data_IF_317428473793
#
_entry.id   IF_317428473793
#
_cell.length_a   1.000
_cell.length_b   1.000
_cell.length_c   1.000
_cell.angle_alpha   90.00
_cell.angle_beta   90.00
_cell.angle_gamma   90.00
#
_symmetry.space_group_name_H-M   'P 1'
#
loop_
_entity.id
_entity.type
_entity.pdbx_description
1 polymer ?
#
# COMPACT_ATOMS: atom_id res chain seq x y z
N UNK A 1 -8.46 -64.74 -30.68
CA UNK A 1 -7.20 -64.36 -32.24
C UNK A 1 -8.45 -63.39 -32.45
N UNK A 2 -7.95 -61.97 -32.11
CA UNK A 2 -7.09 -60.89 -32.46
C UNK A 2 -7.25 -60.14 -31.45
N UNK A 3 -5.86 -59.89 -30.52
CA UNK A 3 -5.35 -58.85 -30.19
C UNK A 3 -5.21 -57.30 -31.45
N UNK A 4 -5.92 -56.24 -30.69
CA UNK A 4 -5.60 -55.52 -31.31
C UNK A 4 -5.36 -54.72 -30.43
N UNK A 5 -3.93 -54.43 -29.96
CA UNK A 5 -3.07 -53.48 -28.78
C UNK A 5 -3.58 -51.57 -29.66
N UNK A 6 -4.06 -50.89 -28.91
CA UNK A 6 -4.28 -49.49 -28.72
C UNK A 6 -3.10 -48.84 -28.30
N UNK A 7 -2.30 -48.63 -28.73
CA UNK A 7 -0.77 -48.01 -28.49
C UNK A 7 -1.05 -46.71 -28.12
N UNK A 8 -1.11 -46.01 -26.74
CA UNK A 8 -1.44 -44.69 -26.29
C UNK A 8 -0.39 -44.06 -26.77
N UNK A 9 -0.70 -43.23 -28.15
CA UNK A 9 0.51 -41.78 -27.82
C UNK A 9 0.57 -41.48 -26.87
N UNK A 10 1.67 -41.05 -26.07
CA UNK A 10 1.82 -40.29 -25.34
C UNK A 10 2.05 -38.74 -25.76
N UNK A 11 1.87 -37.51 -25.39
CA UNK A 11 1.93 -35.96 -25.98
C UNK A 11 3.01 -35.51 -26.82
N UNK A 12 3.00 -35.63 -27.69
CA UNK A 12 4.26 -34.63 -28.69
C UNK A 12 5.06 -33.80 -27.98
N UNK A 13 5.51 -34.04 -27.69
CA UNK A 13 6.86 -33.19 -27.24
C UNK A 13 7.52 -32.25 -28.28
N UNK A 14 6.65 -31.77 -29.26
CA UNK A 14 7.21 -30.96 -30.51
C UNK A 14 6.79 -29.38 -29.93
N UNK A 15 8.15 -28.13 -29.15
CA UNK A 15 7.37 -27.02 -29.18
C UNK A 15 8.82 -26.69 -28.56
N UNK A 16 9.56 -25.66 -28.22
CA UNK A 16 10.77 -25.45 -27.91
C UNK A 16 10.25 -24.89 -26.26
N UNK A 17 11.11 -24.90 -25.11
CA UNK A 17 10.89 -24.97 -23.95
C UNK A 17 10.48 -23.61 -23.62
N UNK A 18 8.93 -23.57 -23.10
CA UNK A 18 8.16 -21.94 -22.81
C UNK A 18 9.29 -20.93 -22.28
N UNK A 19 9.93 -19.79 -23.00
CA UNK A 19 10.34 -18.94 -22.21
C UNK A 19 9.62 -17.95 -21.01
N UNK A 20 10.39 -17.72 -19.93
CA UNK A 20 9.79 -17.28 -19.21
C UNK A 20 10.58 -15.69 -18.69
N UNK A 21 10.14 -14.95 -18.78
CA UNK A 21 10.55 -13.53 -18.50
C UNK A 21 9.89 -13.04 -17.39
N UNK A 22 11.34 -12.81 -16.34
CA UNK A 22 11.25 -12.03 -14.59
C UNK A 22 11.67 -10.78 -15.42
N UNK A 23 10.50 -9.78 -14.89
CA UNK A 23 10.59 -8.51 -15.01
C UNK A 23 10.46 -7.70 -13.52
N UNK A 24 11.76 -6.72 -13.28
CA UNK A 24 11.36 -5.94 -12.33
C UNK A 24 11.26 -4.44 -12.68
N UNK A 25 10.22 -3.53 -12.71
CA UNK A 25 10.71 -2.07 -12.98
C UNK A 25 10.17 -1.34 -11.75
N UNK A 26 10.82 -0.02 -11.64
CA UNK A 26 10.08 1.21 -10.66
C UNK A 26 8.77 0.86 -10.16
N UNK A 27 8.21 1.24 -11.50
CA UNK A 27 6.86 1.44 -11.60
C UNK A 27 5.54 0.36 -11.42
N UNK A 28 6.16 -0.84 -12.12
CA UNK A 28 5.53 -2.35 -11.95
C UNK A 28 5.76 -3.01 -10.99
N UNK A 29 7.29 -3.27 -10.60
CA UNK A 29 7.60 -4.11 -9.73
C UNK A 29 7.71 -4.78 -10.28
N UNK A 30 7.94 -6.22 -9.67
CA UNK A 30 8.72 -7.79 -9.92
C UNK A 30 7.30 -8.66 -10.58
N UNK A 31 7.73 -9.11 -11.75
CA UNK A 31 6.45 -9.62 -12.61
C UNK A 31 7.15 -10.89 -13.48
N UNK A 32 6.66 -11.57 -13.67
CA UNK A 32 6.80 -13.26 -14.34
C UNK A 32 6.09 -13.04 -15.52
N UNK A 33 6.01 -13.41 -16.58
CA UNK A 33 5.43 -13.33 -17.93
C UNK A 33 6.00 -14.20 -18.55
N UNK A 34 5.33 -14.77 -19.84
CA UNK A 34 5.02 -15.71 -21.12
C UNK A 34 4.53 -17.27 -20.11
N UNK A 35 3.98 -17.72 -18.73
CA UNK A 35 3.21 -18.81 -18.01
C UNK A 35 1.75 -18.94 -18.84
N UNK A 36 1.93 -20.49 -18.93
CA UNK A 36 0.91 -20.57 -19.80
C UNK A 36 -0.09 -21.88 -18.45
N UNK A 37 -1.57 -21.84 -18.69
CA UNK A 37 -2.26 -22.20 -17.47
C UNK A 37 -1.71 -23.92 -17.75
N UNK A 38 -1.36 -24.46 -16.60
CA UNK A 38 -1.24 -26.40 -16.60
C UNK A 38 0.41 -26.36 -17.02
N UNK A 39 1.37 -25.64 -17.35
CA UNK A 39 2.81 -25.46 -17.51
C UNK A 39 3.78 -26.23 -16.39
N UNK A 40 3.40 -25.92 -15.54
CA UNK A 40 3.95 -26.80 -14.42
C UNK A 40 4.89 -25.42 -13.47
N UNK A 41 5.01 -24.18 -14.04
CA UNK A 41 5.73 -23.34 -13.06
C UNK A 41 4.95 -23.05 -11.79
N UNK A 42 3.42 -23.23 -11.96
CA UNK A 42 2.59 -22.28 -10.87
C UNK A 42 3.29 -22.76 -9.13
N UNK A 43 3.47 -23.55 -8.92
CA UNK A 43 3.84 -24.21 -7.58
C UNK A 43 5.45 -23.83 -7.21
N UNK A 44 6.25 -23.75 -8.06
CA UNK A 44 7.22 -22.49 -7.88
C UNK A 44 7.14 -21.12 -7.79
N UNK A 45 5.96 -20.88 -8.64
CA UNK A 45 5.83 -19.25 -8.26
C UNK A 45 5.20 -18.96 -7.25
N UNK A 46 4.14 -20.26 -6.40
CA UNK A 46 3.88 -19.81 -5.28
C UNK A 46 4.31 -20.23 -4.15
N UNK A 47 5.56 -21.00 -3.83
CA UNK A 47 6.44 -21.35 -3.19
C UNK A 47 7.41 -19.91 -3.19
N UNK A 48 8.03 -19.39 -3.77
CA UNK A 48 8.33 -17.82 -4.17
C UNK A 48 7.62 -16.69 -4.11
N UNK A 49 6.22 -17.29 -3.23
CA UNK A 49 5.44 -15.95 -2.89
C UNK A 49 4.73 -14.97 -4.26
N UNK A 50 5.08 -15.36 -5.46
CA UNK A 50 4.34 -14.91 -6.19
C UNK A 50 2.65 -14.73 -6.07
N UNK A 51 2.20 -13.93 -6.97
CA UNK A 51 0.59 -14.11 -7.07
C UNK A 51 0.08 -13.70 -8.41
N UNK A 52 -1.46 -14.48 -8.83
CA UNK A 52 -1.15 -14.51 -10.47
C UNK A 52 -2.25 -13.06 -10.02
N UNK A 53 -1.75 -11.85 -11.32
CA UNK A 53 -3.43 -11.06 -11.28
C UNK A 53 -3.69 -11.46 -12.72
N UNK A 54 -5.02 -11.29 -12.51
CA UNK A 54 -6.36 -11.47 -14.13
C UNK A 54 -6.29 -10.31 -15.27
N UNK A 55 -5.68 -9.06 -14.30
CA UNK A 55 -5.66 -7.88 -15.09
C UNK A 55 -4.43 -7.54 -15.74
N UNK A 56 -2.96 -8.03 -15.19
CA UNK A 56 -2.30 -7.65 -15.57
C UNK A 56 -1.89 -9.41 -16.62
N UNK A 57 -2.01 -10.12 -16.49
CA UNK A 57 -2.05 -11.43 -16.76
C UNK A 57 -0.85 -12.16 -16.84
N UNK A 58 -0.12 -11.97 -15.90
CA UNK A 58 0.96 -11.88 -15.31
C UNK A 58 1.07 -12.34 -13.94
N UNK A 59 2.03 -13.27 -13.37
CA UNK A 59 2.81 -13.39 -11.67
C UNK A 59 2.88 -12.21 -11.44
N UNK A 60 2.79 -12.25 -10.59
CA UNK A 60 3.56 -10.65 -9.39
C UNK A 60 3.98 -10.69 -8.19
N UNK A 61 5.20 -10.07 -7.92
CA UNK A 61 5.67 -10.62 -6.29
C UNK A 61 4.91 -9.64 -5.67
N UNK A 62 3.97 -9.59 -4.50
CA UNK A 62 3.15 -8.58 -3.63
C UNK A 62 4.36 -7.65 -2.75
N UNK A 63 3.56 -6.26 -3.30
CA UNK A 63 4.28 -4.97 -2.62
C UNK A 63 6.30 -5.25 -2.88
N UNK A 64 6.33 -5.44 -4.57
CA UNK A 64 7.16 -5.11 -5.31
C UNK A 64 7.31 -3.47 -5.58
N UNK A 65 5.99 -3.27 -5.78
CA UNK A 65 6.04 -1.87 -6.73
C UNK A 65 6.54 -0.75 -6.22
N UNK A 66 7.39 0.00 -7.03
CA UNK A 66 7.98 1.44 -5.88
C UNK A 66 9.30 1.23 -5.00
N UNK A 67 9.47 -0.10 -5.41
CA UNK A 67 10.80 -0.52 -4.04
C UNK A 67 11.96 -1.13 -4.95
N UNK A 68 13.12 -1.43 -3.93
CA UNK A 68 14.54 -1.73 -5.03
C UNK A 68 13.75 -3.55 -5.16
N UNK A 69 14.72 -4.05 -6.02
CA UNK A 69 14.45 -4.98 -6.73
C UNK A 69 15.34 -6.38 -5.15
N UNK A 70 14.09 -6.93 -5.18
CA UNK A 70 15.17 -8.15 -4.33
C UNK A 70 15.74 -9.41 -5.22
N UNK A 71 16.55 -8.77 -5.64
CA UNK A 71 17.63 -9.92 -7.02
C UNK A 71 17.75 -11.52 -6.06
N UNK A 72 18.15 -11.57 -5.10
CA UNK A 72 17.95 -12.85 -4.25
C UNK A 72 17.06 -13.54 -4.70
N UNK A 73 15.51 -13.16 -4.28
CA UNK A 73 14.51 -13.58 -4.56
C UNK A 73 13.92 -13.95 -5.95
N UNK A 74 14.57 -13.07 -6.47
CA UNK A 74 14.66 -12.92 -8.38
C UNK A 74 15.49 -14.20 -8.57
N UNK A 75 17.37 -13.94 -8.55
CA UNK A 75 17.58 -15.45 -8.68
C UNK A 75 17.20 -16.60 -8.10
N UNK A 76 16.86 -16.79 -6.97
CA UNK A 76 16.45 -17.87 -6.83
C UNK A 76 15.09 -18.47 -7.30
N UNK A 77 14.39 -18.16 -7.59
CA UNK A 77 13.17 -17.96 -8.75
C UNK A 77 13.44 -18.34 -10.07
N UNK A 78 14.51 -17.91 -10.19
CA UNK A 78 14.82 -17.82 -11.71
C UNK A 78 15.96 -19.36 -11.89
N UNK A 79 16.39 -19.81 -11.03
CA UNK A 79 16.91 -20.80 -11.09
C UNK A 79 16.64 -22.01 -10.67
N UNK A 80 15.44 -21.70 -9.66
CA UNK A 80 14.01 -22.84 -9.56
C UNK A 80 13.06 -23.10 -10.39
N UNK A 81 13.23 -22.17 -11.05
CA UNK A 81 12.25 -22.32 -12.86
C UNK A 81 13.09 -23.44 -13.98
N UNK A 82 14.56 -22.77 -14.07
CA UNK A 82 15.20 -23.09 -14.83
C UNK A 82 15.79 -24.80 -14.70
N UNK A 83 15.92 -25.15 -13.26
CA UNK A 83 15.98 -26.84 -12.88
C UNK A 83 14.82 -27.36 -13.28
N UNK A 84 13.59 -26.36 -13.54
CA UNK A 84 12.16 -27.26 -13.57
C UNK A 84 12.22 -27.38 -15.16
N UNK A 85 13.03 -27.06 -16.05
CA UNK A 85 13.15 -27.20 -17.45
C UNK A 85 13.01 -26.11 -18.46
N UNK A 86 12.63 -24.58 -17.48
CA UNK A 86 12.07 -23.31 -18.51
C UNK A 86 13.24 -22.93 -18.77
N UNK A 87 13.24 -21.73 -19.61
CA UNK A 87 13.95 -20.83 -20.61
C UNK A 87 13.86 -19.90 -19.86
N UNK A 88 14.78 -19.06 -18.73
CA UNK A 88 14.37 -17.84 -18.20
C UNK A 88 15.63 -16.87 -18.48
N UNK A 89 14.48 -15.82 -19.03
CA UNK A 89 15.13 -14.58 -18.71
C UNK A 89 14.65 -13.30 -17.70
N UNK A 90 15.59 -12.79 -17.24
CA UNK A 90 15.81 -11.74 -16.15
C UNK A 90 16.17 -10.30 -16.21
N UNK A 91 15.18 -9.40 -16.49
CA UNK A 91 14.87 -7.86 -16.77
C UNK A 91 15.37 -7.28 -15.55
N UNK A 92 16.04 -6.59 -15.15
CA UNK A 92 15.67 -5.90 -14.00
C UNK A 92 16.58 -4.28 -14.27
N UNK A 93 15.53 -3.36 -13.66
CA UNK A 93 15.67 -2.37 -14.47
C UNK A 93 16.38 -1.29 -12.90
N UNK A 94 17.24 -0.76 -13.77
CA UNK A 94 18.09 0.28 -12.09
C UNK A 94 17.22 1.03 -11.86
N UNK A 95 17.53 0.78 -10.28
CA UNK A 95 16.83 1.83 -9.13
C UNK A 95 17.08 2.72 -8.78
N UNK A 96 15.68 3.84 -9.59
CA UNK A 96 15.43 4.95 -9.03
C UNK A 96 14.97 5.56 -7.94
N UNK A 97 15.20 5.81 -7.23
CA UNK A 97 14.42 6.44 -5.66
C UNK A 97 13.00 7.08 -5.87
N UNK A 98 13.28 7.96 -7.14
CA UNK A 98 12.32 8.72 -7.05
C UNK A 98 11.19 8.44 -7.47
N UNK A 99 11.54 7.98 -9.43
CA UNK A 99 10.33 7.15 -10.13
C UNK A 99 9.67 6.15 -8.93
N UNK A 100 10.49 5.40 -8.35
CA UNK A 100 9.45 4.40 -7.13
C UNK A 100 8.59 5.06 -6.25
N UNK A 101 9.65 6.47 -5.70
CA UNK A 101 8.47 6.93 -4.84
C UNK A 101 7.17 7.15 -5.58
N UNK A 102 7.45 8.06 -6.91
CA UNK A 102 6.26 8.33 -7.85
C UNK A 102 5.67 7.50 -8.33
N UNK A 103 5.88 5.90 -8.50
CA UNK A 103 4.82 5.17 -8.90
C UNK A 103 4.32 4.45 -7.42
N UNK A 104 4.51 5.24 -6.14
CA UNK A 104 3.84 4.65 -5.04
C UNK A 104 2.81 5.35 -4.93
N UNK A 105 3.20 6.72 -5.31
CA UNK A 105 2.20 8.00 -5.06
C UNK A 105 0.89 7.80 -6.41
N UNK A 106 1.17 7.43 -7.60
CA UNK A 106 0.74 6.74 -8.64
C UNK A 106 -0.62 5.37 -8.06
N UNK A 107 0.22 4.67 -7.47
CA UNK A 107 -0.92 3.54 -6.92
C UNK A 107 -1.67 3.35 -5.81
N UNK A 108 -1.19 4.84 -4.90
CA UNK A 108 -1.77 5.26 -4.05
C UNK A 108 -3.31 6.43 -4.80
N UNK A 109 -2.64 6.97 -5.54
CA UNK A 109 -3.90 7.75 -6.04
C UNK A 109 -4.73 6.49 -7.07
N UNK A 110 -4.69 5.73 -8.00
CA UNK A 110 -5.70 4.74 -8.69
C UNK A 110 -6.23 3.97 -7.65
N UNK A 111 -5.67 3.68 -6.25
CA UNK A 111 -6.29 2.42 -5.15
C UNK A 111 -7.26 4.15 -4.42
N UNK A 112 -7.37 5.33 -4.68
CA UNK A 112 -8.50 5.69 -3.91
C UNK A 112 -9.36 5.86 -5.05
N UNK A 113 -9.17 6.53 -6.66
CA UNK A 113 -10.15 6.26 -7.22
C UNK A 113 -10.97 4.83 -7.46
N UNK A 114 -9.89 4.40 -7.95
CA UNK A 114 -10.86 2.41 -7.45
C UNK A 114 -12.02 2.37 -6.68
N UNK A 115 -11.53 3.27 -5.67
CA UNK A 115 -12.78 2.48 -4.04
C UNK A 115 -13.05 3.81 -4.43
N UNK A 116 -13.63 5.74 -4.36
CA UNK A 116 -14.64 6.21 -5.06
C UNK A 116 -15.35 5.49 -6.37
N UNK A 117 -14.98 4.70 -7.15
CA UNK A 117 -15.51 4.33 -8.59
C UNK A 117 -16.68 3.39 -7.89
N UNK A 118 -15.99 2.51 -7.15
CA UNK A 118 -16.57 1.34 -5.88
C UNK A 118 -17.99 2.14 -5.06
N UNK A 119 -17.67 2.93 -4.66
CA UNK A 119 -18.66 3.90 -3.72
C UNK A 119 -19.57 4.24 -4.20
N UNK A 120 -19.32 4.96 -5.52
CA UNK A 120 -20.85 5.25 -6.42
C UNK A 120 -21.39 4.35 -6.97
N UNK A 121 -20.79 3.13 -7.47
CA UNK A 121 -21.82 1.73 -7.66
C UNK A 121 -22.24 1.00 -7.00
N UNK A 122 -21.64 1.50 -5.34
CA UNK A 122 -22.50 0.75 -4.17
C UNK A 122 -23.73 1.22 -4.19
N UNK A 123 -23.49 2.71 -3.92
CA UNK A 123 -24.44 3.81 -3.92
C UNK A 123 -25.59 3.40 -4.82
N UNK A 124 -25.27 4.00 -6.07
CA UNK A 124 -26.33 3.54 -7.24
C UNK A 124 -27.18 2.37 -6.84
N UNK A 125 -26.84 0.76 -6.97
CA UNK A 125 -27.81 -0.12 -6.31
C UNK A 125 -28.05 0.10 -5.56
N UNK A 126 -28.18 0.45 -3.94
CA UNK A 126 -28.85 0.85 -2.68
C UNK A 126 -30.11 1.71 -3.45
N UNK A 127 -29.79 3.26 -4.39
CA UNK A 127 -30.98 4.52 -4.41
C UNK A 127 -31.80 3.02 -5.56
N UNK A 128 -31.54 1.96 -6.17
CA UNK A 128 -31.97 1.50 -7.14
C UNK A 128 -33.27 0.53 -6.60
N UNK A 129 -32.73 0.35 -4.99
CA UNK A 129 -32.95 -0.69 -4.70
C UNK A 129 -34.19 -0.15 -3.53
N UNK A 130 -34.13 1.46 -2.70
CA UNK A 130 -34.87 1.99 -2.07
C UNK A 130 -35.88 2.39 -3.02
N UNK A 131 -35.52 2.65 -4.61
CA UNK A 131 -36.85 2.90 -5.81
C UNK A 131 -37.62 1.66 -5.34
N UNK A 132 -37.43 0.67 -5.68
CA UNK A 132 -38.10 -0.80 -5.66
C UNK A 132 -38.22 -0.79 -4.40
N UNK A 133 -38.20 -0.53 -3.23
CA UNK A 133 -39.28 -0.86 -1.84
C UNK A 133 -40.29 0.35 -2.22
N UNK A 134 -40.16 1.75 -2.04
CA UNK A 134 -40.92 2.68 -2.62
C UNK A 134 -42.07 2.38 -3.36
N UNK A 135 -42.04 1.55 -4.75
CA UNK A 135 -42.88 1.12 -5.72
C UNK A 135 -43.33 -0.10 -5.20
N UNK A 136 -42.92 -0.67 -4.56
CA UNK A 136 -43.62 -2.38 -3.85
C UNK A 136 -44.58 -1.94 -3.23
N UNK A 137 -44.79 -1.01 -2.76
CA UNK A 137 -46.00 0.08 -1.34
C UNK A 137 -46.58 0.84 -1.79
N UNK A 138 -46.59 1.43 -2.94
CA UNK A 138 -46.61 2.91 -3.60
C UNK A 138 -48.06 2.81 -4.23
N UNK A 139 -49.17 1.65 -4.19
CA UNK A 139 -50.64 1.01 -4.29
C UNK A 139 -50.81 0.92 -3.00
N UNK A 140 -50.61 0.75 -1.36
CA UNK A 140 -50.78 0.55 -0.42
C UNK A 140 -51.08 1.91 0.19
N UNK A 141 -52.57 2.63 0.46
CA UNK A 141 -52.72 3.53 1.61
C UNK A 141 -51.74 3.01 2.60
N UNK A 142 -51.56 4.80 3.30
CA UNK A 142 -50.81 4.35 4.55
C UNK A 142 -52.03 3.92 5.45
N UNK A 143 -51.72 3.22 6.50
CA UNK A 143 -52.53 2.85 7.58
C UNK A 143 -53.58 1.91 7.45
N UNK A 144 -53.38 1.05 6.20
CA UNK A 144 -54.29 0.30 5.69
C UNK A 144 -54.16 -1.10 6.25
N UNK A 145 -55.21 -1.90 6.84
CA UNK A 145 -54.74 -3.05 7.67
C UNK A 145 -54.48 -4.35 6.85
N UNK A 146 -53.98 -5.10 7.41
CA UNK A 146 -53.46 -6.15 6.50
C UNK A 146 -54.82 -7.37 6.80
N UNK A 147 -55.17 -7.21 5.58
CA UNK A 147 -56.70 -8.34 6.08
C UNK A 147 -56.38 -10.01 6.14
N UNK A 148 -56.37 -10.92 6.48
CA UNK A 148 -56.64 -12.60 6.64
C UNK A 148 -56.49 -12.94 5.23
N UNK A 149 -55.79 -14.59 4.99
CA UNK A 149 -56.55 -14.61 3.70
C UNK A 149 -55.82 -14.68 2.53
N UNK A 150 -56.88 -14.61 1.18
CA UNK A 150 -56.37 -14.39 0.27
C UNK A 150 -56.48 -12.94 -0.38
N UNK A 151 -57.23 -12.07 0.37
CA UNK A 151 -57.19 -10.59 0.06
C UNK A 151 -56.44 -10.05 0.78
N UNK A 152 -55.79 -10.51 1.46
CA UNK A 152 -53.95 -9.81 2.41
C UNK A 152 -52.92 -10.04 1.65
N UNK A 153 -53.31 -11.45 0.78
CA UNK A 153 -52.02 -11.50 -0.04
C UNK A 153 -50.77 -11.09 -0.59
N UNK A 154 -51.67 -10.33 -1.56
CA UNK A 154 -51.06 -9.43 -2.07
C UNK A 154 -50.29 -8.39 -1.26
N UNK A 155 -50.97 -7.86 -0.59
CA UNK A 155 -50.57 -6.57 0.31
C UNK A 155 -49.22 -7.06 1.20
N UNK A 156 -49.32 -8.24 2.30
CA UNK A 156 -48.03 -9.00 2.57
C UNK A 156 -46.97 -9.68 1.51
N UNK A 157 -47.43 -9.58 0.48
CA UNK A 157 -46.01 -10.03 -0.11
C UNK A 157 -45.24 -8.61 -0.50
N UNK A 158 -46.60 -7.33 -1.26
CA UNK A 158 -45.77 -5.94 -1.32
C UNK A 158 -45.11 -5.95 -0.23
N UNK A 159 -45.39 -5.57 1.30
CA UNK A 159 -44.64 -5.32 2.41
C UNK A 159 -43.24 -6.33 2.38
N UNK A 160 -43.27 -7.54 2.49
CA UNK A 160 -42.26 -8.31 2.25
C UNK A 160 -40.87 -8.19 1.13
N UNK A 161 -41.43 -7.63 0.14
CA UNK A 161 -40.64 -7.06 -1.03
C UNK A 161 -39.87 -5.90 -0.70
N UNK A 162 -40.78 -4.97 -0.18
CA UNK A 162 -40.68 -3.26 0.44
C UNK A 162 -39.07 -3.93 1.26
N UNK A 163 -39.64 -4.97 2.15
CA UNK A 163 -38.46 -4.91 3.60
C UNK A 163 -37.40 -5.48 2.78
N UNK A 164 -37.55 -5.90 1.82
CA UNK A 164 -36.33 -7.10 1.82
C UNK A 164 -35.60 -6.75 0.31
N UNK A 165 -36.33 -5.26 -0.20
CA UNK A 165 -35.10 -4.28 -0.93
C UNK A 165 -35.12 -3.01 0.06
N UNK A 166 -35.18 -2.92 1.21
CA UNK A 166 -34.94 -1.86 2.06
C UNK A 166 -33.61 -2.41 2.90
N UNK A 167 -33.14 -3.94 3.20
CA UNK A 167 -32.70 -4.79 3.71
C UNK A 167 -31.52 -4.73 2.64
N UNK A 168 -31.25 -4.54 1.13
CA UNK A 168 -30.36 -4.68 0.44
C UNK A 168 -29.82 -3.26 0.00
N UNK A 169 -30.74 -2.24 0.11
CA UNK A 169 -30.54 -0.66 0.15
C UNK A 169 -29.66 -0.49 1.28
N UNK A 170 -29.31 -0.95 2.37
CA UNK A 170 -29.27 -0.45 3.46
C UNK A 170 -27.54 -1.15 3.15
N UNK A 171 -27.48 -2.35 2.91
CA UNK A 171 -26.24 -2.88 3.00
C UNK A 171 -25.36 -2.59 1.89
N UNK A 172 -26.16 -2.44 1.03
CA UNK A 172 -25.40 -1.48 -0.29
C UNK A 172 -24.66 0.07 -0.38
N UNK A 173 -25.84 0.97 0.87
CA UNK A 173 -24.99 2.25 1.29
C UNK A 173 -24.06 2.07 2.37
N UNK A 174 -24.00 0.86 2.91
CA UNK A 174 -22.95 0.89 3.98
C UNK A 174 -21.90 0.11 3.69
N UNK A 175 -21.89 -0.42 2.33
CA UNK A 175 -20.91 -0.84 1.63
C UNK A 175 -20.10 0.44 1.15
N UNK A 176 -21.18 1.45 0.39
CA UNK A 176 -21.02 2.93 -0.64
C UNK A 176 -19.61 3.38 0.84
N UNK A 177 -20.75 3.60 1.99
CA UNK A 177 -19.99 4.44 2.49
C UNK A 177 -18.26 3.70 3.61
N UNK A 178 -18.13 2.44 3.53
CA UNK A 178 -17.07 1.54 3.94
C UNK A 178 -15.64 2.04 2.77
N UNK A 179 -16.36 2.23 1.29
CA UNK A 179 -15.58 2.28 0.57
C UNK A 179 -14.89 3.88 0.33
N UNK A 180 -16.09 4.87 0.46
CA UNK A 180 -15.44 6.36 0.61
C UNK A 180 -14.49 5.99 1.61
N UNK A 181 -14.56 6.16 2.69
CA UNK A 181 -13.31 5.95 3.84
C UNK A 181 -12.68 4.98 3.37
N UNK A 182 -12.32 4.23 2.86
CA UNK A 182 -10.80 3.53 2.15
C UNK A 182 -10.42 4.23 1.24
N UNK A 183 -11.55 5.32 -0.20
CA UNK A 183 -10.64 5.87 -0.82
C UNK A 183 -9.87 7.58 -0.04
N UNK A 184 -10.73 7.78 0.94
CA UNK A 184 -10.23 9.04 1.63
C UNK A 184 -8.71 8.70 2.19
N UNK A 185 -8.68 7.20 2.91
CA UNK A 185 -8.06 6.88 3.75
C UNK A 185 -6.59 6.81 2.05
N UNK A 186 -6.83 6.16 1.55
CA UNK A 186 -5.82 5.83 0.27
C UNK A 186 -5.48 7.80 0.04
N UNK A 187 -6.21 8.77 0.18
CA UNK A 187 -5.70 9.74 -0.65
C UNK A 187 -4.86 10.60 0.73
N UNK A 188 -5.52 10.25 1.79
CA UNK A 188 -4.30 10.73 3.29
C UNK A 188 -3.22 10.38 2.66
N UNK A 189 -3.15 8.88 3.15
CA UNK A 189 -2.14 8.53 2.89
C UNK A 189 -0.91 8.65 1.47
N UNK A 190 -1.51 9.19 0.44
CA UNK A 190 -0.53 9.81 -0.19
C UNK A 190 0.10 10.93 0.04
N UNK A 191 -0.74 11.92 0.58
CA UNK A 191 -0.26 13.52 0.75
C UNK A 191 0.56 13.35 1.64
N UNK A 192 0.11 12.28 3.03
CA UNK A 192 0.86 12.26 4.02
C UNK A 192 2.41 11.84 3.85
N UNK A 193 2.68 11.10 2.64
CA UNK A 193 3.98 10.23 2.17
C UNK A 193 4.87 11.93 1.94
N UNK A 194 3.84 12.67 1.10
CA UNK A 194 4.97 14.06 0.87
C UNK A 194 5.17 15.21 1.63
N UNK A 195 4.90 14.88 3.39
CA UNK A 195 5.00 15.48 4.45
C UNK A 195 6.26 15.75 4.54
N UNK A 196 7.12 16.53 4.67
CA UNK A 196 7.96 16.42 5.24
C UNK A 196 9.09 15.95 6.59
N UNK A 197 7.78 16.07 7.63
CA UNK A 197 7.82 15.17 8.80
C UNK A 197 7.75 13.63 8.87
N UNK A 198 7.01 13.21 7.59
CA UNK A 198 6.79 11.83 7.31
C UNK A 198 7.97 11.15 6.87
N UNK A 199 8.90 12.37 5.84
CA UNK A 199 9.91 11.54 5.01
C UNK A 199 11.09 12.15 6.34
N UNK A 200 11.25 12.92 7.27
CA UNK A 200 12.26 13.14 8.11
C UNK A 200 12.54 11.96 9.07
N UNK A 201 11.70 11.42 9.61
CA UNK A 201 10.49 10.20 10.30
C UNK A 201 11.82 8.34 9.29
N UNK A 202 11.70 8.53 8.12
CA UNK A 202 11.68 8.05 7.17
C UNK A 202 13.32 7.93 6.59
N UNK A 203 14.15 8.95 6.74
CA UNK A 203 15.74 9.48 6.80
C UNK A 203 16.34 8.71 7.88
N UNK A 204 15.48 9.27 9.23
CA UNK A 204 15.88 8.78 10.51
C UNK A 204 16.22 7.04 10.70
N UNK A 205 14.79 6.46 9.94
CA UNK A 205 14.98 5.05 9.67
C UNK A 205 15.96 4.12 9.03
N UNK A 206 15.94 4.73 7.54
CA UNK A 206 17.02 4.66 6.64
C UNK A 206 18.72 4.84 7.43
N UNK A 207 18.85 5.43 8.19
CA UNK A 207 20.03 6.21 8.67
C UNK A 207 20.44 4.70 9.75
N UNK A 208 19.40 4.44 10.15
CA UNK A 208 19.77 3.57 11.65
C UNK A 208 19.83 2.08 10.69
N UNK A 209 19.24 1.83 9.62
CA UNK A 209 19.51 0.76 8.75
C UNK A 209 20.86 1.06 8.40
N UNK A 210 21.16 1.68 7.55
CA UNK A 210 22.74 2.37 7.06
C UNK A 210 24.07 1.62 7.97
N UNK A 211 23.77 2.11 8.92
CA UNK A 211 24.46 1.68 10.41
C UNK A 211 24.39 0.55 10.63
N UNK A 212 23.43 0.37 10.61
CA UNK A 212 23.28 -1.49 10.75
C UNK A 212 24.25 -2.46 9.87
N UNK A 213 24.05 -2.26 8.29
CA UNK A 213 24.37 -2.93 7.29
C UNK A 213 25.84 -2.50 7.12
N UNK A 214 26.14 -1.46 7.40
CA UNK A 214 27.56 -1.18 7.35
C UNK A 214 28.49 -1.95 8.49
N UNK A 215 28.09 -1.95 9.65
CA UNK A 215 28.29 -2.70 10.96
C UNK A 215 28.34 -4.41 10.59
N UNK A 216 27.02 -4.94 9.74
CA UNK A 216 27.30 -6.24 9.01
C UNK A 216 28.28 -6.61 8.26
N UNK A 217 28.12 -5.63 7.13
CA UNK A 217 29.32 -5.26 6.28
C UNK A 217 30.86 -5.82 6.60
N UNK A 218 31.26 -5.06 8.22
CA UNK A 218 32.43 -5.60 8.49
C UNK A 218 32.90 -6.78 8.36
N UNK A 219 31.64 -7.72 8.34
CA UNK A 219 32.09 -9.33 9.26
C UNK A 219 31.40 -10.25 8.12
N UNK A 220 30.91 -9.66 6.77
CA UNK A 220 30.06 -10.52 5.96
C UNK A 220 31.12 -10.72 5.10
N UNK A 221 31.18 -12.06 4.34
CA UNK A 221 31.61 -12.81 3.72
C UNK A 221 31.31 -12.98 2.13
N UNK A 222 31.50 -13.52 1.12
CA UNK A 222 30.54 -13.95 -0.02
C UNK A 222 29.90 -13.50 -0.57
N UNK A 223 28.50 -14.27 -0.87
CA UNK A 223 27.26 -13.61 -1.44
C UNK A 223 25.97 -12.96 -0.67
N UNK A 224 26.89 -13.47 0.69
CA UNK A 224 26.43 -12.87 1.89
C UNK A 224 26.85 -11.12 1.85
N UNK A 225 27.56 -11.01 2.08
CA UNK A 225 28.47 -9.37 1.60
C UNK A 225 27.98 -8.56 0.37
N UNK A 226 27.99 -9.31 -0.67
CA UNK A 226 27.24 -8.71 -1.69
C UNK A 226 25.78 -8.21 -2.12
N UNK A 227 25.17 -9.13 -1.16
CA UNK A 227 23.59 -8.88 -0.96
C UNK A 227 22.85 -7.23 0.10
N UNK A 228 24.29 -7.35 1.17
CA UNK A 228 24.06 -6.50 2.24
C UNK A 228 24.83 -5.25 1.94
N UNK A 229 25.86 -5.13 0.52
CA UNK A 229 26.57 -4.20 -0.26
C UNK A 229 25.27 -3.91 -1.31
N UNK A 230 24.25 -4.44 -2.06
CA UNK A 230 23.58 -4.18 -2.91
C UNK A 230 22.20 -3.44 -2.05
N UNK A 231 22.27 -3.86 -0.90
CA UNK A 231 20.99 -3.27 0.38
C UNK A 231 21.67 -2.08 0.69
N UNK A 232 22.90 -2.02 0.95
CA UNK A 232 23.59 -0.47 1.32
C UNK A 232 23.41 0.52 0.18
N UNK A 233 23.86 0.33 -1.10
CA UNK A 233 23.72 0.88 -2.13
C UNK A 233 22.04 1.78 -2.30
N UNK A 234 20.88 0.71 -2.35
CA UNK A 234 19.84 0.93 -2.51
C UNK A 234 19.40 2.52 -1.20
N UNK A 235 19.37 1.34 0.39
CA UNK A 235 19.68 2.79 1.38
C UNK A 235 19.89 4.35 0.93
N UNK A 236 21.47 3.54 0.96
CA UNK A 236 21.49 5.33 0.53
C UNK A 236 21.44 5.72 -0.69
N UNK A 237 20.56 5.66 -1.71
CA UNK A 237 20.21 6.02 -2.96
C UNK A 237 18.83 6.76 -2.21
N UNK A 238 18.06 5.97 -1.67
CA UNK A 238 16.90 6.17 -0.71
C UNK A 238 17.28 7.70 0.20
N UNK A 239 18.18 7.51 0.99
CA UNK A 239 18.63 8.75 1.76
C UNK A 239 18.89 10.23 1.25
N UNK A 240 19.68 9.94 -0.27
CA UNK A 240 20.10 11.05 -1.18
C UNK A 240 18.80 11.61 -1.13
N UNK A 241 18.06 11.08 -1.97
CA UNK A 241 16.78 11.04 -2.35
C UNK A 241 15.44 11.94 -1.83
N UNK A 242 15.10 11.00 -0.24
CA UNK A 242 14.55 11.84 0.37
C UNK A 242 15.35 13.37 1.18
N UNK A 243 16.67 13.54 1.61
CA UNK A 243 17.32 14.75 1.38
C UNK A 243 17.03 15.68 1.04
N UNK A 244 17.62 15.74 -0.98
CA UNK A 244 16.94 16.58 -1.64
C UNK A 244 14.98 16.72 -1.61
N UNK A 245 14.63 15.54 -1.56
CA UNK A 245 12.99 16.14 -1.44
C UNK A 245 12.49 17.10 -0.30
N UNK A 246 13.26 17.09 1.07
CA UNK A 246 13.02 17.53 2.44
C UNK A 246 13.36 18.77 1.56
N UNK A 247 14.70 19.15 1.29
CA UNK A 247 15.43 20.60 1.21
C UNK A 247 14.60 21.32 0.08
N UNK A 248 13.92 20.59 -1.09
CA UNK A 248 13.00 21.18 -2.22
C UNK A 248 11.81 21.55 -1.20
N UNK A 249 11.16 21.34 -0.75
CA UNK A 249 9.93 21.53 0.32
C UNK A 249 10.00 22.95 0.67
N UNK A 250 11.48 23.31 1.09
CA UNK A 250 11.60 24.74 1.60
C UNK A 250 11.08 24.91 3.46
N UNK A 251 10.61 23.53 3.53
CA UNK A 251 10.34 23.64 5.03
C UNK A 251 11.69 24.23 5.97
N UNK A 252 12.02 24.44 6.66
CA UNK A 252 12.75 25.06 7.61
C UNK A 252 13.08 23.59 8.30
N UNK A 253 14.60 23.45 8.26
CA UNK A 253 15.36 22.40 9.33
C UNK A 253 15.43 23.03 10.45
N UNK A 254 14.93 22.39 11.75
CA UNK A 254 15.66 22.84 13.04
C UNK A 254 16.78 22.17 13.52
N UNK A 255 17.27 22.46 14.16
CA UNK A 255 18.66 22.19 14.88
C UNK A 255 18.81 22.54 16.47
N UNK A 256 19.48 21.77 17.33
CA UNK A 256 20.14 22.15 18.31
C UNK A 256 20.33 23.81 18.73
N UNK A 257 20.71 24.54 17.42
CA UNK A 257 21.39 25.68 17.54
C UNK A 257 20.19 26.28 17.54
N UNK A 258 19.14 26.51 17.07
CA UNK A 258 17.93 27.27 16.89
C UNK A 258 17.03 27.38 18.23
N UNK A 259 17.37 26.50 19.75
CA UNK A 259 16.91 26.93 20.08
C UNK A 259 16.98 26.61 21.63
N UNK A 260 16.65 27.65 22.82
CA UNK A 260 17.04 28.18 23.71
C UNK A 260 15.64 27.61 24.66
N UNK A 261 16.27 27.13 26.43
CA UNK A 261 15.34 27.31 26.95
C UNK A 261 14.28 28.39 27.50
N UNK A 262 12.84 27.65 27.37
CA UNK A 262 12.44 28.39 27.32
C UNK A 262 11.78 28.76 26.48
N UNK A 263 12.27 28.60 25.23
CA UNK A 263 11.56 29.07 23.76
C UNK A 263 10.25 28.10 23.69
N UNK A 264 9.42 28.08 22.82
CA UNK A 264 8.09 27.71 22.23
C UNK A 264 8.27 26.60 21.04
N UNK A 265 8.38 25.20 21.20
CA UNK A 265 8.43 24.15 19.74
C UNK A 265 7.12 24.24 19.31
N UNK A 266 6.40 24.13 18.12
CA UNK A 266 5.51 23.44 17.61
C UNK A 266 5.70 22.35 17.17
N UNK A 267 5.12 20.99 18.06
CA UNK A 267 5.26 19.82 17.45
C UNK A 267 3.50 19.17 17.49
N UNK A 268 3.40 18.67 16.35
CA UNK A 268 2.04 17.66 16.38
C UNK A 268 0.64 18.95 16.17
N UNK A 269 1.15 20.09 15.89
CA UNK A 269 0.05 21.25 15.82
C UNK A 269 -0.21 21.81 17.51
N UNK A 270 1.07 21.07 18.04
CA UNK A 270 0.86 21.58 19.71
C UNK A 270 2.07 22.37 20.27
N UNK A 271 2.13 24.32 20.63
CA UNK A 271 2.80 24.42 21.13
C UNK A 271 3.01 23.82 22.69
N UNK A 272 4.38 23.84 22.66
CA UNK A 272 5.40 23.33 24.14
C UNK A 272 6.33 23.81 24.61
N UNK A 273 6.94 24.09 25.61
CA UNK A 273 8.14 24.98 26.39
C UNK A 273 9.20 23.70 25.92
N UNK A 274 10.45 24.46 25.28
CA UNK A 274 11.56 23.73 25.32
C UNK A 274 12.23 23.52 26.89
N UNK A 275 12.52 22.49 27.61
CA UNK A 275 13.30 22.54 28.56
C UNK A 275 14.86 22.57 28.33
N UNK A 276 15.07 21.69 26.88
CA UNK A 276 16.46 21.42 26.90
C UNK A 276 16.39 21.05 25.13
N UNK A 277 17.20 21.75 24.06
CA UNK A 277 18.10 20.85 23.21
C UNK A 277 19.06 20.23 23.59
N UNK A 278 18.40 19.32 23.00
CA UNK A 278 19.80 18.04 22.91
C UNK A 278 20.24 17.71 21.55
N UNK A 279 21.76 17.11 21.43
CA UNK A 279 22.08 16.46 19.58
C UNK A 279 21.03 16.68 18.37
N UNK A 280 20.33 15.83 18.82
CA UNK A 280 19.07 15.16 18.33
C UNK A 280 17.43 15.98 18.61
N UNK A 281 17.33 15.90 19.52
CA UNK A 281 15.97 15.59 19.94
C UNK A 281 15.71 17.28 20.89
N UNK A 282 14.56 17.55 20.91
CA UNK A 282 13.92 19.01 22.02
C UNK A 282 13.18 17.61 22.96
N UNK A 283 14.23 18.42 24.26
CA UNK A 283 13.21 17.81 25.68
C UNK A 283 12.37 18.90 25.97
N UNK A 284 11.14 18.68 25.89
CA UNK A 284 9.62 19.34 25.94
C UNK A 284 9.30 19.32 27.63
N UNK A 285 8.22 20.08 27.39
CA UNK A 285 7.24 20.14 28.71
C UNK A 285 6.06 19.39 28.62
N UNK A 286 5.81 18.07 29.54
CA UNK A 286 4.48 18.10 29.41
C UNK A 286 3.57 18.31 30.59
N UNK A 287 4.07 19.06 31.58
CA UNK A 287 2.62 19.35 32.15
C UNK A 287 3.00 18.40 33.46
N UNK A 288 3.72 17.74 33.49
CA UNK A 288 4.14 16.62 34.47
C UNK A 288 5.74 16.69 34.69
N UNK A 289 6.72 16.11 35.66
CA UNK A 289 7.52 15.87 36.15
C UNK A 289 8.62 15.38 34.85
N UNK A 290 8.16 14.98 34.04
CA UNK A 290 8.81 14.29 33.43
C UNK A 290 8.74 15.18 31.97
N UNK A 291 9.94 14.69 30.99
CA UNK A 291 9.78 15.69 29.35
C UNK A 291 9.55 14.55 28.45
N UNK A 292 9.06 14.74 27.10
CA UNK A 292 9.39 14.06 26.16
C UNK A 292 10.40 14.29 25.05
N UNK A 293 10.70 13.79 24.99
CA UNK A 293 12.01 14.01 23.63
C UNK A 293 11.75 13.73 22.27
N UNK A 294 11.66 15.02 21.48
CA UNK A 294 10.93 14.88 20.12
C UNK A 294 11.85 15.24 19.42
N UNK A 295 11.97 14.43 18.49
CA UNK A 295 12.94 14.75 17.30
C UNK A 295 13.11 15.91 16.35
N UNK A 296 14.05 16.51 15.81
CA UNK A 296 13.81 18.12 15.03
C UNK A 296 13.33 18.05 13.70
N UNK A 297 13.22 17.22 13.56
CA UNK A 297 11.92 17.09 11.97
C UNK A 297 10.63 16.99 12.54
N UNK A 298 9.96 16.63 13.52
CA UNK A 298 8.41 16.81 13.92
C UNK A 298 8.43 18.32 14.57
N UNK A 299 9.19 19.21 14.65
CA UNK A 299 8.79 20.40 14.72
C UNK A 299 8.31 21.72 13.77
N UNK A 300 7.62 21.77 13.77
CA UNK A 300 6.70 22.61 12.21
C UNK A 300 7.27 24.16 12.41
N UNK A 301 7.12 24.99 13.58
CA UNK A 301 7.46 25.82 14.12
C UNK A 301 7.70 26.52 15.60
N UNK A 302 8.73 27.53 15.53
CA UNK A 302 9.57 27.73 16.68
C UNK A 302 8.91 29.23 16.99
N UNK A 303 8.82 29.64 18.18
CA UNK A 303 8.69 31.26 19.08
C UNK A 303 10.17 31.21 20.14
N UNK A 304 10.09 32.32 20.53
CA UNK A 304 11.30 32.97 21.28
C UNK A 304 10.82 32.82 22.52
N UNK A 305 10.91 32.88 23.62
CA UNK A 305 10.76 32.46 24.92
C UNK A 305 9.49 34.19 25.42
N UNK A 306 10.23 35.56 24.78
CA UNK A 306 9.98 36.71 24.93
C UNK A 306 8.01 36.96 24.28
N UNK A 307 8.16 36.01 23.18
CA UNK A 307 6.41 36.01 22.59
C UNK A 307 5.87 35.19 23.01
N UNK A 308 6.26 34.83 24.69
CA UNK A 308 5.15 34.18 25.43
C UNK A 308 3.94 34.31 26.07
N UNK A 309 4.35 36.03 26.14
CA UNK A 309 3.87 37.06 27.17
C UNK A 309 2.58 37.85 25.96
N UNK A 310 2.56 37.75 25.26
CA UNK A 310 1.72 38.72 24.47
C UNK A 310 0.82 37.48 23.66
N UNK A 311 0.49 36.45 24.19
CA UNK A 311 -0.36 35.58 23.65
C UNK A 311 -1.28 35.01 25.08
N UNK A 312 -1.06 35.37 26.07
CA UNK A 312 -1.66 35.20 27.14
C UNK A 312 -2.96 36.39 27.51
#
# INVERSE_FOLDING_TARGET
>A
MSDTDIQQAGPSMAGGSPTLTITHTNEGGTLVEGTERGDGCRDALREARFRWSRNLGAWFMPQSRGRAPRRHRIDQLAAGLRAAGFEVEVNIEQYDPAAAFAARQKAGEQRGERLADRAAHERGLGDVHDQRAHDAVAGIPVGQPVFPGRTGSWHRSALTRSQGNMAAAAEHHGNATSAEERSDAARRQVRRRESPVVMGRKVESLEAEERSLQRTLATATGEYADRTRERLGFVQADLTFLREAIDASGVRKYTNADFKKGDLAQVRGQWRIVRKANAKTLALETGYPWTDNEPYHEVTDRRDATERTASL
#
